data_IF_660523010691
#
_entry.id   IF_660523010691
#
_cell.length_a   1.000
_cell.length_b   1.000
_cell.length_c   1.000
_cell.angle_alpha   90.00
_cell.angle_beta   90.00
_cell.angle_gamma   90.00
#
_symmetry.space_group_name_H-M   'P 1'
#
loop_
_entity.id
_entity.type
_entity.pdbx_description
1 polymer ?
#
# COMPACT_ATOMS: atom_id res chain seq x y z
N UNK A 1 9.69 -8.58 18.93
CA UNK A 1 8.89 -8.88 18.14
C UNK A 1 7.76 -7.16 18.45
N UNK A 2 8.12 -6.47 17.50
CA UNK A 2 7.32 -5.04 17.21
C UNK A 2 6.16 -4.59 17.64
N UNK A 3 5.55 -5.42 16.60
CA UNK A 3 3.69 -5.51 16.97
C UNK A 3 3.36 -6.47 18.15
N UNK A 4 3.72 -6.71 18.67
CA UNK A 4 3.20 -7.62 19.64
C UNK A 4 1.71 -7.43 19.98
N UNK A 5 0.67 -8.06 19.50
CA UNK A 5 -0.54 -8.49 20.17
C UNK A 5 -1.29 -6.89 19.00
N UNK A 6 -0.72 -6.45 18.75
CA UNK A 6 -1.43 -5.41 17.64
C UNK A 6 -2.22 -5.77 16.53
N UNK A 7 -3.31 -5.35 16.31
CA UNK A 7 -4.09 -5.99 15.04
C UNK A 7 -4.20 -4.66 14.34
N UNK A 8 -3.97 -5.54 12.97
CA UNK A 8 -3.93 -4.84 11.33
C UNK A 8 -4.08 -5.53 10.14
N UNK A 9 -4.86 -4.40 9.34
CA UNK A 9 -5.30 -4.63 7.42
C UNK A 9 -4.47 -4.52 7.06
N UNK A 10 -3.50 -5.48 5.99
CA UNK A 10 -3.27 -5.10 5.24
C UNK A 10 -3.80 -5.12 3.83
N UNK A 11 -3.89 -4.21 2.51
CA UNK A 11 -5.09 -3.94 1.82
C UNK A 11 -4.40 -4.17 0.63
N UNK A 12 -4.40 -4.96 -0.73
CA UNK A 12 -3.93 -5.91 -1.92
C UNK A 12 -2.16 -6.81 -1.21
N UNK A 13 -2.86 -7.58 -0.06
CA UNK A 13 -1.86 -8.57 0.79
C UNK A 13 -2.12 -10.20 0.22
N UNK A 14 -2.27 -10.33 -1.36
CA UNK A 14 -2.30 -11.63 -1.86
C UNK A 14 -0.55 -11.60 -2.72
N UNK A 15 -0.21 -10.95 -3.04
CA UNK A 15 1.05 -10.70 -3.67
C UNK A 15 1.80 -9.80 -2.83
N UNK A 16 3.33 -9.52 -3.47
CA UNK A 16 4.49 -8.34 -3.81
C UNK A 16 4.30 -7.93 -2.36
N UNK A 17 4.47 -6.81 -2.32
CA UNK A 17 4.79 -5.25 -1.35
C UNK A 17 3.96 -5.91 -0.24
N UNK A 18 2.64 -5.78 -0.35
CA UNK A 18 1.21 -6.05 0.52
C UNK A 18 1.41 -7.80 1.26
N UNK A 19 1.82 -8.65 0.60
CA UNK A 19 2.12 -10.30 1.05
C UNK A 19 3.34 -9.84 1.85
N UNK A 20 4.59 -9.62 1.37
CA UNK A 20 5.60 -9.69 2.48
C UNK A 20 5.20 -8.67 3.27
N UNK A 21 5.00 -7.68 3.64
CA UNK A 21 4.27 -7.27 5.11
C UNK A 21 3.40 -7.61 5.72
N UNK A 22 2.10 -8.52 5.27
CA UNK A 22 1.53 -9.28 5.89
C UNK A 22 2.44 -10.20 6.61
N UNK A 23 2.91 -10.65 5.73
CA UNK A 23 4.54 -12.24 6.84
C UNK A 23 4.83 -11.49 7.58
N UNK A 24 5.44 -10.30 7.34
CA UNK A 24 6.46 -9.78 8.03
C UNK A 24 5.94 -9.15 9.18
N UNK A 25 4.65 -8.49 9.83
CA UNK A 25 4.03 -7.78 10.53
C UNK A 25 3.43 -8.93 11.14
N UNK A 26 2.99 -9.96 10.76
CA UNK A 26 2.82 -11.62 11.72
C UNK A 26 4.21 -12.28 12.54
N UNK A 27 4.85 -12.60 11.60
CA UNK A 27 6.13 -12.29 12.26
C UNK A 27 7.06 -11.70 13.67
N UNK A 28 6.62 -10.39 13.52
CA UNK A 28 6.57 -9.42 14.59
C UNK A 28 5.70 -9.48 16.00
N UNK A 29 4.22 -10.24 15.65
CA UNK A 29 3.19 -10.53 16.58
C UNK A 29 2.00 -9.94 16.14
N UNK A 30 2.20 -9.45 15.43
CA UNK A 30 0.59 -8.86 14.76
C UNK A 30 -0.11 -10.10 14.21
N UNK A 31 -1.79 -9.76 14.85
CA UNK A 31 -2.95 -10.54 14.31
C UNK A 31 -2.66 -9.62 12.93
N UNK A 32 -3.30 -10.18 11.91
CA UNK A 32 -3.17 -9.29 10.24
C UNK A 32 -4.30 -10.10 9.72
N UNK A 33 -5.30 -9.23 8.87
CA UNK A 33 -6.23 -9.27 8.28
C UNK A 33 -5.17 -9.41 6.64
N UNK A 34 -5.50 -9.99 6.00
CA UNK A 34 -5.17 -10.50 4.40
C UNK A 34 -5.87 -9.75 3.71
N UNK A 35 -6.20 -8.87 2.53
CA UNK A 35 -7.08 -8.05 2.15
C UNK A 35 -6.39 -8.36 0.51
N UNK A 36 -7.25 -8.90 -0.61
CA UNK A 36 -7.03 -9.01 -1.86
C UNK A 36 -8.35 -9.24 -2.51
N UNK A 37 -8.41 -8.82 -3.51
CA UNK A 37 -9.18 -9.22 -4.73
C UNK A 37 -9.01 -10.66 -5.21
N UNK A 38 -8.32 -11.35 -5.14
CA UNK A 38 -8.10 -13.24 -5.61
C UNK A 38 -7.65 -13.37 -4.55
N UNK A 39 -9.13 -14.22 -3.96
CA UNK A 39 -9.20 -15.27 -3.22
C UNK A 39 -8.04 -16.50 -2.71
N UNK A 40 -7.64 -16.80 -3.90
CA UNK A 40 -6.49 -18.21 -3.67
C UNK A 40 -4.62 -17.51 -3.41
N UNK A 41 -4.94 -16.13 -3.81
CA UNK A 41 -3.46 -15.41 -3.53
C UNK A 41 -3.88 -15.31 -1.61
N UNK A 42 -5.21 -14.71 -1.35
CA UNK A 42 -5.58 -14.36 0.53
C UNK A 42 -5.57 -15.95 0.99
N UNK A 43 -5.99 -16.92 0.32
CA UNK A 43 -5.72 -18.32 0.97
C UNK A 43 -4.72 -18.65 1.23
N UNK A 44 -3.68 -18.58 0.31
CA UNK A 44 -1.73 -18.95 0.44
C UNK A 44 -1.13 -18.29 0.92
N UNK A 45 -1.53 -16.73 1.67
CA UNK A 45 -0.75 -15.67 2.27
C UNK A 45 -1.24 -15.91 3.60
N UNK A 46 -2.58 -16.41 4.22
CA UNK A 46 -2.82 -16.81 5.13
C UNK A 46 -2.31 -17.96 5.64
N UNK A 47 -2.20 -19.16 5.02
CA UNK A 47 -1.63 -20.20 4.87
C UNK A 47 0.30 -19.97 5.58
N UNK A 48 1.09 -19.46 4.52
CA UNK A 48 2.12 -18.88 4.55
C UNK A 48 2.17 -18.52 6.25
N UNK A 49 1.33 -17.41 6.87
CA UNK A 49 1.26 -16.73 8.29
C UNK A 49 1.11 -17.82 9.28
N UNK A 50 -0.04 -18.81 8.79
CA UNK A 50 -0.28 -19.44 10.50
C UNK A 50 0.73 -20.82 10.12
N UNK A 51 1.26 -21.24 8.84
CA UNK A 51 2.44 -22.49 8.90
C UNK A 51 3.73 -21.71 10.07
N UNK A 52 3.86 -20.11 9.38
CA UNK A 52 5.25 -19.63 10.51
C UNK A 52 4.75 -19.41 11.92
N UNK A 53 3.57 -19.92 12.56
CA UNK A 53 2.89 -19.69 13.70
C UNK A 53 2.49 -18.31 13.92
N UNK A 54 2.26 -17.10 12.98
CA UNK A 54 1.40 -16.56 13.23
C UNK A 54 0.06 -16.88 13.03
N UNK A 55 -0.45 -15.56 13.04
CA UNK A 55 -2.27 -15.25 13.17
C UNK A 55 -2.90 -14.31 11.74
N UNK A 56 -3.82 -15.08 11.20
CA UNK A 56 -4.16 -14.18 10.36
C UNK A 56 -5.43 -14.86 9.69
N UNK A 57 -6.04 -13.83 9.17
CA UNK A 57 -7.50 -13.86 9.01
C UNK A 57 -7.39 -13.60 7.06
N UNK A 58 -8.15 -14.43 6.31
CA UNK A 58 -8.44 -13.88 4.72
C UNK A 58 -9.92 -13.17 4.60
N UNK A 59 -9.62 -11.81 3.79
CA UNK A 59 -10.80 -11.41 3.49
C UNK A 59 -10.72 -11.28 2.08
N UNK A 60 -11.56 -11.62 0.87
CA UNK A 60 -11.94 -11.84 0.05
C UNK A 60 -12.37 -10.20 -0.84
N UNK A 61 -11.89 -9.16 -1.18
CA UNK A 61 -12.44 -7.89 -1.14
C UNK A 61 -12.35 -7.14 -2.74
N UNK A 62 -13.43 -7.10 -3.50
CA UNK A 62 -13.26 -5.85 -4.03
C UNK A 62 -13.34 -4.61 -3.44
N UNK A 63 -12.41 -3.32 -3.32
CA UNK A 63 -11.90 -2.28 -2.73
C UNK A 63 -12.52 -0.95 -3.59
N UNK A 64 -13.03 -1.25 -4.90
CA UNK A 64 -13.54 -0.47 -5.60
C UNK A 64 -14.96 0.09 -4.80
N UNK A 65 -15.40 -1.10 -4.25
CA UNK A 65 -17.13 -1.01 -3.88
C UNK A 65 -16.70 -0.40 -2.33
N UNK A 66 -17.59 0.84 -2.16
CA UNK A 66 -17.45 1.28 -0.38
C UNK A 66 -17.99 0.24 0.54
N UNK A 67 -18.82 -0.32 0.17
CA UNK A 67 -19.37 -1.42 1.05
C UNK A 67 -18.40 -2.47 1.75
N UNK A 68 -17.48 -3.25 0.57
CA UNK A 68 -16.43 -3.78 0.96
C UNK A 68 -15.26 -3.21 1.82
N UNK A 69 -14.88 -1.89 1.30
CA UNK A 69 -13.81 -1.05 2.17
C UNK A 69 -14.30 -0.89 3.80
N UNK A 70 -15.79 -0.68 3.99
CA UNK A 70 -16.07 -0.87 5.79
C UNK A 70 -16.18 -1.90 5.56
N UNK A 71 -16.40 -3.07 4.98
CA UNK A 71 -16.63 -4.51 5.10
C UNK A 71 -15.03 -5.09 5.81
N UNK A 72 -14.48 -4.70 5.60
CA UNK A 72 -12.73 -5.54 6.01
C UNK A 72 -12.21 -4.94 7.38
N UNK A 73 -12.40 -3.62 7.43
CA UNK A 73 -12.95 -3.12 9.02
C UNK A 73 -13.68 -3.67 10.10
N UNK A 74 -14.71 -3.93 9.92
CA UNK A 74 -16.23 -4.40 10.62
C UNK A 74 -15.09 -5.80 10.99
N UNK A 75 -15.31 -6.49 9.68
CA UNK A 75 -14.60 -7.98 9.82
C UNK A 75 -13.63 -8.07 10.70
N UNK A 76 -12.69 -7.27 10.64
CA UNK A 76 -11.14 -7.68 11.35
C UNK A 76 -11.22 -7.30 13.02
N UNK A 77 -11.92 -6.09 13.05
CA UNK A 77 -12.47 -5.83 14.60
C UNK A 77 -13.10 -7.11 14.98
N UNK A 78 -14.45 -7.63 14.78
CA UNK A 78 -15.08 -8.15 15.37
C UNK A 78 -14.38 -9.80 15.88
N UNK A 79 -13.06 -9.91 14.53
CA UNK A 79 -12.66 -11.54 14.61
C UNK A 79 -11.48 -11.09 16.05
N UNK A 80 -10.94 -10.15 16.07
CA UNK A 80 -9.73 -9.87 16.57
C UNK A 80 -9.62 -8.64 17.89
N UNK A 81 -11.12 -8.21 17.77
CA UNK A 81 -11.18 -7.53 19.15
C UNK A 81 -10.76 -6.06 18.81
N UNK A 82 -10.87 -5.60 17.86
CA UNK A 82 -10.12 -3.89 17.33
C UNK A 82 -9.21 -3.90 16.21
N UNK A 83 -8.54 -2.40 16.45
CA UNK A 83 -7.84 -2.49 15.10
C UNK A 83 -6.86 -1.75 15.83
N UNK A 84 -5.69 -1.53 15.28
CA UNK A 84 -4.46 -0.91 15.77
C UNK A 84 -3.40 -0.54 14.80
N UNK A 85 -3.68 -0.81 13.64
CA UNK A 85 -3.00 -0.45 11.93
C UNK A 85 -3.82 -0.56 10.83
N UNK A 86 -3.84 0.31 10.36
CA UNK A 86 -4.35 0.30 8.93
C UNK A 86 -3.12 0.23 7.91
N UNK A 87 -2.48 -0.71 6.82
CA UNK A 87 -1.06 -0.63 5.72
C UNK A 87 -2.58 -0.56 4.39
N UNK A 88 -2.77 0.73 3.64
CA UNK A 88 -3.81 1.21 2.78
C UNK A 88 -2.35 1.11 1.35
N UNK A 89 -2.51 -0.13 0.92
CA UNK A 89 -1.49 -0.46 0.15
C UNK A 89 -2.16 -0.43 -1.72
N UNK A 90 -3.21 -0.84 -1.42
CA UNK A 90 -3.87 -1.12 -2.54
C UNK A 90 -3.53 0.09 -3.76
N UNK A 91 -2.98 -0.35 -5.02
CA UNK A 91 -3.03 0.38 -6.04
C UNK A 91 -3.10 0.07 -7.42
N UNK A 92 -3.14 0.88 -8.61
CA UNK A 92 -3.64 0.79 -9.57
C UNK A 92 -2.33 1.49 -10.71
N UNK A 93 -1.75 1.08 -11.69
CA UNK A 93 -1.14 1.81 -12.51
C UNK A 93 -1.48 2.92 -12.81
N UNK A 94 -3.20 3.02 -13.58
CA UNK A 94 -3.60 3.70 -14.72
C UNK A 94 -3.32 3.76 -15.74
N UNK A 95 -3.80 5.25 -16.59
CA UNK A 95 -3.07 4.92 -18.02
C UNK A 95 -1.67 5.75 -18.04
N UNK A 96 -0.92 5.64 -18.63
CA UNK A 96 0.29 6.41 -19.29
C UNK A 96 -0.02 7.63 -19.65
N UNK A 97 -0.97 7.45 -20.89
CA UNK A 97 -1.22 9.01 -21.74
C UNK A 97 -1.88 9.85 -21.28
N UNK A 98 -2.11 10.99 -21.69
CA UNK A 98 -2.56 12.03 -21.41
C UNK A 98 -3.76 12.06 -22.42
N UNK A 99 -3.24 12.01 -23.81
CA UNK A 99 -4.01 12.01 -25.02
C UNK A 99 -4.76 10.78 -25.32
N UNK A 100 -6.19 11.36 -25.43
CA UNK A 100 -7.03 9.96 -25.64
C UNK A 100 -7.29 9.10 -24.82
N UNK A 101 -7.50 9.70 -23.68
CA UNK A 101 -7.52 9.10 -22.21
C UNK A 101 -8.63 8.48 -22.14
N UNK A 102 -9.27 7.07 -21.90
CA UNK A 102 -10.49 7.17 -21.70
C UNK A 102 -10.55 7.30 -20.20
N UNK A 103 -12.10 7.84 -19.71
CA UNK A 103 -12.17 8.35 -18.19
C UNK A 103 -13.01 7.61 -17.80
N UNK A 104 -13.14 6.06 -17.71
CA UNK A 104 -13.27 4.84 -17.32
C UNK A 104 -11.98 4.46 -16.76
N UNK A 105 -10.56 4.48 -17.29
CA UNK A 105 -9.41 4.12 -16.67
C UNK A 105 -9.22 4.92 -15.70
N UNK A 106 -9.39 6.40 -16.10
CA UNK A 106 -8.78 7.06 -15.28
C UNK A 106 -9.69 7.26 -14.11
N UNK A 107 -11.21 7.24 -14.06
CA UNK A 107 -12.27 6.75 -12.72
C UNK A 107 -11.73 5.59 -12.04
N UNK A 108 -11.03 4.53 -12.91
CA UNK A 108 -10.54 3.17 -11.79
C UNK A 108 -9.08 3.17 -11.21
N UNK A 109 -8.10 4.57 -11.88
CA UNK A 109 -7.38 4.86 -11.57
C UNK A 109 -7.11 5.69 -10.04
N UNK A 110 -7.89 6.91 -10.29
CA UNK A 110 -8.67 7.39 -8.93
C UNK A 110 -9.53 6.48 -7.46
N UNK A 111 -10.35 5.23 -8.03
CA UNK A 111 -10.67 4.35 -7.32
C UNK A 111 -10.27 3.77 -6.42
N UNK A 112 -8.88 3.02 -6.88
CA UNK A 112 -8.04 2.04 -6.56
C UNK A 112 -6.84 2.93 -5.80
N UNK A 113 -6.55 3.99 -5.96
CA UNK A 113 -5.07 4.55 -5.50
C UNK A 113 -5.83 5.48 -4.45
N UNK A 114 -6.88 6.20 -4.47
CA UNK A 114 -7.00 7.16 -3.24
C UNK A 114 -9.01 6.92 -2.69
N UNK A 115 -9.78 7.10 -3.55
CA UNK A 115 -11.30 6.54 -3.02
C UNK A 115 -10.76 5.23 -2.04
N UNK A 116 -10.75 4.03 -2.55
CA UNK A 116 -10.50 3.11 -1.62
C UNK A 116 -10.30 3.11 -0.57
N UNK A 117 -8.63 4.10 -0.06
CA UNK A 117 -8.16 4.30 1.01
C UNK A 117 -8.66 5.29 1.65
N UNK A 118 -9.57 6.42 0.99
CA UNK A 118 -10.72 6.99 1.60
C UNK A 118 -10.94 6.39 2.60
N UNK A 119 -12.37 5.53 2.43
CA UNK A 119 -13.11 5.02 2.47
C UNK A 119 -13.29 3.99 4.01
N UNK A 120 -11.52 2.86 3.31
CA UNK A 120 -11.05 2.23 4.27
C UNK A 120 -10.48 3.03 5.77
N UNK A 121 -10.41 4.48 5.43
CA UNK A 121 -9.37 5.25 6.59
C UNK A 121 -10.85 5.81 7.47
N UNK A 122 -12.08 6.48 6.87
CA UNK A 122 -13.34 6.76 7.41
C UNK A 122 -13.98 5.40 8.24
N UNK A 123 -13.51 4.17 7.81
CA UNK A 123 -14.56 2.65 8.82
C UNK A 123 -13.15 3.04 9.59
N UNK A 124 -11.98 2.63 9.58
CA UNK A 124 -10.81 2.62 10.79
C UNK A 124 -10.57 3.49 11.96
N UNK A 125 -10.89 4.98 10.95
CA UNK A 125 -10.66 5.93 12.28
C UNK A 125 -11.53 5.68 13.87
N UNK A 126 -12.72 5.15 13.60
CA UNK A 126 -13.58 5.20 15.33
C UNK A 126 -12.56 3.50 15.94
N UNK A 127 -12.20 2.98 15.04
CA UNK A 127 -11.58 1.40 15.82
C UNK A 127 -10.22 1.82 16.54
N UNK A 128 -9.48 2.74 15.32
CA UNK A 128 -8.34 3.18 16.15
C UNK A 128 -8.56 4.18 17.82
N UNK A 129 -9.07 5.40 17.46
CA UNK A 129 -9.58 5.72 18.45
C UNK A 129 -10.37 5.49 19.64
N UNK A 130 -11.07 3.85 19.36
CA UNK A 130 -11.60 3.34 20.70
C UNK A 130 -10.50 2.72 21.19
N UNK A 131 -9.34 2.27 20.70
CA UNK A 131 -8.09 1.88 21.28
C UNK A 131 -7.02 2.30 21.52
N UNK A 132 -7.43 3.74 22.12
CA UNK A 132 -6.88 5.12 22.48
C UNK A 132 -5.56 5.52 20.98
N UNK A 133 -5.76 5.14 20.19
CA UNK A 133 -4.83 5.68 18.72
C UNK A 133 -4.33 3.94 17.68
N UNK A 134 -3.34 4.70 17.06
CA UNK A 134 -2.63 3.50 16.26
C UNK A 134 -2.12 4.39 15.20
N UNK A 135 -2.22 3.67 13.64
CA UNK A 135 -1.15 3.71 13.09
C UNK A 135 -1.81 3.37 11.42
N UNK A 136 -1.67 4.79 10.90
CA UNK A 136 -2.92 4.64 9.29
C UNK A 136 -1.20 4.87 8.14
N UNK A 137 -1.32 3.73 7.63
CA UNK A 137 -0.17 3.63 6.98
C UNK A 137 -0.83 3.44 5.03
N UNK A 138 -0.10 4.40 4.66
CA UNK A 138 -0.44 4.59 2.95
C UNK A 138 0.48 4.60 2.16
N UNK A 139 0.62 3.87 1.05
CA UNK A 139 1.22 3.72 -0.24
C UNK A 139 1.42 4.69 -1.36
N UNK A 140 2.13 5.90 -1.32
CA UNK A 140 2.32 6.53 -2.41
C UNK A 140 3.33 6.38 -3.77
N UNK A 141 3.93 6.81 -4.16
CA UNK A 141 5.09 6.07 -5.00
C UNK A 141 6.06 7.11 -4.97
N UNK A 142 7.24 7.09 -5.71
CA UNK A 142 8.27 8.38 -5.83
C UNK A 142 7.22 9.44 -7.18
N UNK A 143 6.47 8.87 -7.79
CA UNK A 143 5.79 9.64 -8.53
C UNK A 143 4.66 10.36 -7.74
N UNK A 144 4.78 10.23 -6.62
CA UNK A 144 3.94 11.01 -5.30
C UNK A 144 4.45 12.21 -4.75
N UNK A 145 6.02 12.40 -5.03
CA UNK A 145 7.05 13.23 -4.53
C UNK A 145 7.53 13.94 -5.52
N UNK A 146 7.53 13.43 -6.70
CA UNK A 146 8.23 14.03 -8.00
C UNK A 146 7.22 13.48 -9.57
N UNK A 147 6.72 14.65 -10.37
CA UNK A 147 6.16 14.19 -11.26
C UNK A 147 6.48 12.98 -12.21
N UNK A 148 5.53 12.45 -12.65
CA UNK A 148 6.89 11.47 -13.31
C UNK A 148 5.97 12.04 -15.13
N UNK A 149 6.96 12.08 -16.03
CA UNK A 149 6.29 12.19 -17.54
C UNK A 149 5.32 11.18 -18.39
N UNK A 150 6.32 9.86 -17.91
CA UNK A 150 5.39 8.48 -18.52
C UNK A 150 4.20 8.45 -17.35
N UNK A 151 3.48 9.01 -16.53
CA UNK A 151 2.59 8.49 -15.77
C UNK A 151 1.85 9.95 -14.69
N UNK A 152 1.23 10.93 -15.86
CA UNK A 152 1.08 12.14 -15.33
C UNK A 152 -0.12 11.72 -14.39
N UNK A 153 -1.42 10.95 -14.90
CA UNK A 153 -2.67 10.46 -13.90
C UNK A 153 -1.90 9.91 -12.72
N UNK A 154 -1.34 8.94 -12.95
CA UNK A 154 -0.89 8.43 -11.57
C UNK A 154 -0.15 8.75 -10.81
N UNK A 155 0.60 10.44 -11.30
CA UNK A 155 1.36 10.73 -10.44
C UNK A 155 0.43 11.78 -9.80
N UNK A 156 -0.59 12.43 -10.61
CA UNK A 156 -1.87 13.17 -9.59
C UNK A 156 -2.30 12.53 -8.51
N UNK A 157 -2.66 11.30 -8.69
CA UNK A 157 -2.89 10.06 -7.49
C UNK A 157 -2.71 9.90 -6.35
N UNK A 158 -1.04 9.95 -6.42
CA UNK A 158 -0.26 9.49 -5.69
C UNK A 158 0.36 10.31 -4.92
N UNK A 159 0.52 11.76 -5.80
CA UNK A 159 0.25 13.34 -5.03
C UNK A 159 -1.02 13.28 -3.85
N UNK A 160 -2.32 13.06 -4.38
CA UNK A 160 -3.45 13.16 -3.78
C UNK A 160 -3.19 12.23 -2.69
N UNK A 161 -2.74 11.28 -2.68
CA UNK A 161 -2.41 10.19 -1.39
C UNK A 161 -1.22 10.92 -0.47
N UNK A 162 -0.27 11.36 -0.87
CA UNK A 162 0.10 12.07 0.05
C UNK A 162 0.03 13.50 0.50
N UNK A 163 -1.38 14.48 -0.09
CA UNK A 163 -1.61 15.20 0.37
C UNK A 163 -3.04 14.90 1.52
N UNK A 164 -3.84 13.70 0.98
CA UNK A 164 -4.87 13.41 1.99
C UNK A 164 -4.16 13.21 3.44
N UNK A 165 -3.02 12.20 3.02
CA UNK A 165 -2.22 11.52 4.40
C UNK A 165 -1.88 13.13 5.89
N UNK A 166 -0.95 13.91 4.76
CA UNK A 166 -0.64 15.06 5.39
C UNK A 166 -1.71 16.01 5.95
N UNK A 167 -2.59 16.08 5.63
CA UNK A 167 -4.22 16.33 6.37
C UNK A 167 -4.33 15.93 7.01
N UNK A 168 -4.57 14.86 7.29
CA UNK A 168 -5.52 13.72 8.15
C UNK A 168 -4.41 13.66 9.47
N UNK A 169 -3.14 14.00 9.19
CA UNK A 169 -2.27 13.38 10.38
C UNK A 169 -2.25 14.76 11.21
N UNK A 170 -2.32 16.21 10.34
CA UNK A 170 -3.09 16.93 11.40
C UNK A 170 -3.94 16.97 12.12
N UNK A 171 -5.32 16.77 11.78
CA UNK A 171 -6.34 16.61 12.18
C UNK A 171 -6.56 15.37 13.26
N UNK A 172 -5.94 14.33 13.19
CA UNK A 172 -6.43 13.36 13.80
C UNK A 172 -5.26 12.85 15.28
N UNK A 173 -4.35 13.71 15.34
CA UNK A 173 -2.81 13.56 15.78
C UNK A 173 -3.27 13.90 17.59
N UNK A 174 -4.33 14.53 17.47
CA UNK A 174 -4.82 14.33 19.50
C UNK A 174 -5.59 13.19 19.46
N UNK A 175 -6.26 12.45 18.56
CA UNK A 175 -6.71 11.01 19.20
C UNK A 175 -5.51 10.13 18.66
N UNK A 176 -4.09 10.19 18.48
CA UNK A 176 -3.07 9.51 18.91
C UNK A 176 -2.82 8.62 18.12
N UNK A 177 -3.84 8.77 17.03
CA UNK A 177 -3.62 8.60 15.56
C UNK A 177 -2.53 8.62 14.79
N UNK A 178 -1.28 8.29 14.84
CA UNK A 178 -0.50 8.75 13.59
C UNK A 178 -1.04 8.11 11.98
N UNK A 179 -0.17 8.78 10.81
CA UNK A 179 -0.58 8.65 9.54
C UNK A 179 0.58 9.26 8.86
N UNK A 180 1.24 8.14 8.10
CA UNK A 180 2.58 8.15 7.12
C UNK A 180 1.87 7.53 5.45
N UNK A 181 3.27 7.96 5.15
CA UNK A 181 3.05 7.56 3.66
C UNK A 181 4.61 6.96 3.59
N UNK A 182 4.38 5.63 2.85
CA UNK A 182 5.80 5.13 2.22
C UNK A 182 5.68 5.85 0.63
N UNK A 183 6.94 5.91 -0.07
CA UNK A 183 7.04 5.93 -1.46
C UNK A 183 8.38 5.38 -2.13
N UNK A 184 7.57 4.17 -2.62
CA UNK A 184 8.01 2.93 -2.91
C UNK A 184 8.94 3.77 -4.31
N UNK A 185 10.17 3.59 -4.63
CA UNK A 185 10.63 3.24 -6.48
C UNK A 185 10.22 1.76 -6.82
N UNK A 186 10.88 1.86 -8.17
CA UNK A 186 10.59 0.45 -8.49
C UNK A 186 10.89 -0.91 -7.52
N UNK A 187 9.96 -1.31 -7.72
CA UNK A 187 9.93 -2.51 -6.61
C UNK A 187 10.07 -3.80 -7.40
N UNK A 188 10.97 -4.75 -7.06
CA UNK A 188 10.08 -5.85 -8.16
C UNK A 188 8.85 -7.15 -8.22
N UNK A 189 7.89 -6.76 -8.46
CA UNK A 189 6.90 -7.21 -7.91
C UNK A 189 5.78 -7.43 -9.54
N UNK A 190 4.91 -8.45 -9.34
CA UNK A 190 4.12 -8.51 -10.67
C UNK A 190 3.40 -7.24 -11.05
N UNK A 191 3.37 -5.87 -10.08
CA UNK A 191 3.13 -4.96 -10.53
C UNK A 191 4.14 -3.96 -11.62
N UNK A 192 5.13 -4.35 -11.30
CA UNK A 192 6.37 -3.55 -12.28
C UNK A 192 6.42 -4.09 -13.54
N UNK A 193 6.05 -5.42 -13.58
CA UNK A 193 5.95 -5.88 -15.57
C UNK A 193 4.91 -5.04 -15.73
N UNK A 194 3.37 -4.82 -15.08
CA UNK A 194 2.08 -4.07 -15.57
C UNK A 194 2.71 -2.64 -15.95
N UNK A 195 3.50 -2.33 -14.75
CA UNK A 195 3.42 -0.68 -14.96
C UNK A 195 4.64 0.01 -16.17
N UNK A 196 5.64 -0.84 -16.17
CA UNK A 196 6.73 -0.84 -17.45
C UNK A 196 6.39 -1.06 -18.93
N UNK A 197 5.58 -2.18 -19.44
CA UNK A 197 4.65 -2.39 -20.38
C UNK A 197 3.32 -2.00 -20.31
N UNK A 198 2.43 -1.23 -19.86
CA UNK A 198 1.42 -0.74 -20.55
C UNK A 198 0.72 -0.75 -21.80
N UNK A 199 -0.08 -1.06 -21.58
CA UNK A 199 -0.45 -1.00 -23.80
C UNK A 199 -0.41 0.13 -23.77
N UNK A 200 -0.80 1.60 -23.57
CA UNK A 200 -0.97 2.82 -24.11
C UNK A 200 0.19 3.53 -23.72
N UNK A 201 1.58 2.77 -23.92
CA UNK A 201 2.90 3.33 -23.73
C UNK A 201 3.80 2.98 -24.94
N UNK A 202 3.74 3.56 -26.09
CA UNK A 202 3.97 3.33 -27.41
C UNK A 202 5.40 3.07 -27.31
N UNK A 203 6.35 3.70 -26.50
CA UNK A 203 7.59 3.34 -26.76
C UNK A 203 8.45 2.13 -25.66
N UNK A 204 7.10 1.30 -25.17
CA UNK A 204 7.35 0.35 -24.78
C UNK A 204 6.68 -1.48 -25.35
N UNK A 205 5.73 -0.74 -26.43
CA UNK A 205 5.14 -1.51 -26.57
C UNK A 205 5.89 -2.83 -27.68
N UNK A 206 5.48 -4.28 -27.06
CA UNK A 206 6.13 -5.50 -28.21
C UNK A 206 7.91 -5.57 -27.48
N UNK A 207 8.10 -5.14 -26.74
CA UNK A 207 9.61 -5.17 -25.71
C UNK A 207 9.17 -5.97 -24.30
N UNK A 208 10.02 -6.88 -24.44
CA UNK A 208 9.89 -7.95 -23.01
C UNK A 208 9.85 -7.13 -21.94
N UNK A 209 8.87 -7.13 -20.83
CA UNK A 209 8.81 -6.67 -19.40
C UNK A 209 10.17 -6.66 -18.43
N UNK A 210 10.82 -8.09 -18.92
CA UNK A 210 11.83 -7.95 -18.20
C UNK A 210 12.83 -7.46 -18.52
N UNK A 211 13.07 -7.20 -19.38
CA UNK A 211 13.81 -6.36 -20.10
C UNK A 211 13.76 -4.86 -19.70
N UNK A 212 12.91 -4.47 -19.88
CA UNK A 212 12.01 -3.54 -19.53
C UNK A 212 12.28 -2.90 -17.59
N UNK A 213 11.87 -3.92 -17.44
CA UNK A 213 12.41 -3.85 -15.52
C UNK A 213 14.33 -3.76 -15.13
N UNK A 214 15.07 -4.76 -16.12
CA UNK A 214 16.49 -4.23 -16.35
C UNK A 214 16.70 -2.85 -16.58
N UNK A 215 16.31 -2.42 -17.85
CA UNK A 215 16.38 -1.03 -18.30
C UNK A 215 16.43 0.21 -16.89
N UNK A 216 14.51 -0.34 -16.29
CA UNK A 216 14.39 0.67 -15.21
C UNK A 216 15.24 0.80 -13.88
N UNK A 217 15.38 -0.47 -13.84
CA UNK A 217 16.57 -1.11 -12.60
C UNK A 217 18.13 -0.02 -12.62
N UNK A 218 18.71 -0.07 -13.85
CA UNK A 218 19.71 0.51 -14.51
C UNK A 218 19.49 2.35 -14.29
N UNK A 219 18.47 3.11 -13.81
CA UNK A 219 18.35 4.12 -13.59
C UNK A 219 18.09 4.36 -12.13
N UNK A 220 18.37 3.24 -11.30
CA UNK A 220 18.26 3.60 -9.95
C UNK A 220 19.81 3.80 -9.31
N UNK A 221 19.96 4.36 -8.58
CA UNK A 221 21.42 4.70 -7.57
C UNK A 221 22.04 3.34 -7.33
N UNK A 222 21.09 2.93 -7.09
CA UNK A 222 21.63 1.21 -5.98
C UNK A 222 21.55 0.21 -7.33
N UNK A 223 21.51 0.80 -8.46
CA UNK A 223 21.59 -0.78 -9.65
C UNK A 223 20.45 -1.35 -9.57
N UNK A 224 19.35 -1.35 -8.92
CA UNK A 224 18.33 -2.63 -8.93
C UNK A 224 17.12 -1.92 -8.29
N UNK A 225 15.79 -2.96 -8.57
CA UNK A 225 14.73 -2.45 -7.86
C UNK A 225 14.80 -2.84 -6.58
N UNK A 226 13.88 -2.50 -5.58
CA UNK A 226 14.04 -2.84 -4.13
C UNK A 226 13.24 -4.18 -4.49
N UNK A 227 13.47 -5.49 -3.17
CA UNK A 227 12.57 -6.38 -2.99
C UNK A 227 11.22 -5.60 -2.50
N UNK A 228 10.30 -6.88 -2.14
CA UNK A 228 9.22 -5.96 -1.70
C UNK A 228 9.13 -6.25 0.14
N UNK A 229 10.45 -6.93 0.65
CA UNK A 229 11.05 -7.19 2.27
C UNK A 229 11.32 -5.61 2.14
N UNK A 230 12.12 -5.21 1.41
CA UNK A 230 12.20 -4.29 2.00
C UNK A 230 11.82 -2.60 2.21
N UNK A 231 10.76 -2.63 1.65
CA UNK A 231 9.42 -2.18 1.47
C UNK A 231 8.93 -1.98 2.68
N UNK A 232 8.37 -4.02 2.92
CA UNK A 232 7.68 -4.23 4.12
C UNK A 232 8.28 -3.66 5.48
N UNK A 233 9.85 -3.80 5.40
CA UNK A 233 10.90 -3.01 6.42
C UNK A 233 11.01 -2.00 6.99
N UNK A 234 10.11 -0.52 5.74
CA UNK A 234 9.98 0.62 6.13
C UNK A 234 8.73 0.74 6.52
N UNK A 235 7.46 0.11 5.76
CA UNK A 235 6.15 -0.66 6.87
C UNK A 235 6.36 -0.77 7.83
N UNK A 236 7.05 -1.34 8.34
CA UNK A 236 7.34 -2.17 9.85
C UNK A 236 7.81 -0.85 11.02
N UNK A 237 8.54 -0.25 10.56
CA UNK A 237 9.17 0.74 11.15
C UNK A 237 7.97 1.84 11.32
N UNK A 238 7.12 2.56 10.16
CA UNK A 238 6.19 3.73 10.56
C UNK A 238 4.87 3.40 11.17
N UNK A 239 4.06 1.91 11.35
CA UNK A 239 3.62 1.59 11.82
C UNK A 239 3.98 0.76 13.23
N UNK A 240 5.09 0.40 13.59
CA UNK A 240 5.58 0.08 15.36
C UNK A 240 5.84 1.53 16.03
N UNK A 241 5.94 1.14 17.25
CA UNK A 241 6.05 2.57 18.18
C UNK A 241 7.17 3.08 18.51
N UNK A 242 8.13 2.26 17.83
CA UNK A 242 9.17 2.81 17.20
C UNK A 242 9.27 4.58 16.53
N UNK A 243 8.17 4.36 15.38
CA UNK A 243 7.77 5.57 14.93
C UNK A 243 6.67 6.64 15.88
N UNK A 244 7.14 6.63 16.96
CA UNK A 244 6.07 7.46 17.96
C UNK A 244 5.88 8.71 17.96
N UNK A 245 6.97 8.96 17.53
CA UNK A 245 7.35 10.70 16.58
C UNK A 245 6.97 11.32 15.51
N UNK A 246 6.79 10.18 14.91
CA UNK A 246 6.31 10.09 13.16
C UNK A 246 5.09 10.10 12.79
N UNK A 247 4.63 11.66 12.56
CA UNK A 247 3.15 11.59 11.91
C UNK A 247 3.33 12.68 10.55
N UNK A 248 2.58 12.45 9.27
CA UNK A 248 2.55 13.53 8.34
C UNK A 248 3.93 13.22 7.14
N UNK A 249 4.66 12.16 7.55
CA UNK A 249 5.62 12.03 6.62
C UNK A 249 5.73 10.55 5.34
N UNK A 250 6.38 11.61 4.33
CA UNK A 250 6.28 11.12 3.07
C UNK A 250 7.62 10.68 2.92
N UNK A 251 8.12 9.49 3.48
CA UNK A 251 9.20 8.51 3.08
C UNK A 251 9.11 7.39 2.09
N UNK A 252 10.57 8.31 1.14
CA UNK A 252 11.19 7.66 -0.01
C UNK A 252 11.77 6.35 0.27
N UNK A 253 11.39 5.07 -0.47
CA UNK A 253 12.20 3.90 -0.36
C UNK A 253 12.21 3.31 -1.67
N UNK A 254 13.38 4.19 -1.98
CA UNK A 254 13.62 4.39 -3.94
C UNK A 254 14.64 4.32 -4.33
N UNK A 255 15.80 3.96 -3.19
CA UNK A 255 16.90 3.56 -3.44
C UNK A 255 17.84 4.95 -3.94
N UNK A 256 17.45 5.95 -3.64
CA UNK A 256 17.79 7.32 -3.87
C UNK A 256 17.57 8.10 -5.11
N UNK A 257 16.47 7.21 -5.81
CA UNK A 257 15.79 7.83 -7.05
C UNK A 257 15.53 9.16 -7.13
N UNK A 258 14.89 9.86 -5.73
CA UNK A 258 14.33 11.02 -5.41
C UNK A 258 15.42 11.96 -4.89
N UNK A 259 16.63 11.50 -4.36
CA UNK A 259 17.66 11.92 -3.55
C UNK A 259 17.92 12.98 -4.68
#
# INVERSE_FOLDING_TARGET
>A
MRLKDKIGIVTAAGSGMGRAGAVRFAKEGAKVAVVDLDGARVDSAVKEITAAGGKAIGITADLREDANARRIVRETANEFGGLDFVWNHLGHPGPASVEGIDMADFALAVDLNLRSQIVTTEAALPELKARGGGSLLYTASTSGLQGSQFSPVYSAVKFGVVGFARALAKRVAKDGVRVNVICPGATDTPMLRVFVARPDQQSTQGRDPEELVAQRAGQNPMGRPARPEEIANAALFLISDEASFITGAALPVDGGTTA
#
